data_IF_649907844069
#
_entry.id   IF_649907844069
#
_cell.length_a   1.000
_cell.length_b   1.000
_cell.length_c   1.000
_cell.angle_alpha   90.00
_cell.angle_beta   90.00
_cell.angle_gamma   90.00
#
_symmetry.space_group_name_H-M   'P 1'
#
loop_
_entity.id
_entity.type
_entity.pdbx_description
1 polymer ?
#
# COMPACT_ATOMS: atom_id res chain seq x y z
N UNK A 1 12.51 15.67 -9.79
CA UNK A 1 10.90 16.30 -9.13
C UNK A 1 11.56 16.71 -8.28
N UNK A 2 11.32 17.99 -7.93
CA UNK A 2 11.69 18.30 -5.87
C UNK A 2 10.87 18.31 -4.88
N UNK A 3 10.99 17.39 -3.98
CA UNK A 3 9.95 17.44 -3.21
C UNK A 3 9.61 18.62 -2.16
N UNK A 4 8.41 18.38 -2.22
CA UNK A 4 7.58 19.33 -1.63
C UNK A 4 7.66 19.09 0.23
N UNK A 5 8.29 17.83 0.37
CA UNK A 5 8.25 17.50 1.90
C UNK A 5 10.08 17.17 2.04
N UNK A 6 10.02 17.72 3.35
CA UNK A 6 11.49 16.59 3.55
C UNK A 6 11.34 15.39 3.51
N UNK A 7 12.72 14.72 2.98
CA UNK A 7 13.05 13.24 3.11
C UNK A 7 13.11 12.61 3.98
N UNK A 8 13.15 13.05 5.59
CA UNK A 8 12.97 12.67 7.32
C UNK A 8 11.59 12.41 6.79
N UNK A 9 10.63 13.23 6.63
CA UNK A 9 9.30 13.03 7.06
C UNK A 9 9.46 11.49 6.24
N UNK A 10 9.34 11.36 4.77
CA UNK A 10 9.27 9.91 4.12
C UNK A 10 9.77 8.44 5.38
N UNK A 11 10.91 9.20 5.73
CA UNK A 11 11.85 7.59 6.68
C UNK A 11 11.06 7.84 7.92
N UNK A 12 10.91 8.73 8.69
CA UNK A 12 9.76 8.64 10.03
C UNK A 12 8.31 8.06 9.73
N UNK A 13 7.60 7.82 8.20
CA UNK A 13 6.78 7.39 7.75
C UNK A 13 6.64 5.78 7.85
N UNK A 14 7.86 5.53 7.21
CA UNK A 14 8.38 4.58 6.84
C UNK A 14 8.69 3.44 8.40
N UNK A 15 9.52 3.99 8.80
CA UNK A 15 9.42 3.54 10.81
C UNK A 15 8.58 3.42 11.39
N UNK A 16 7.91 3.84 11.16
CA UNK A 16 6.43 4.16 12.64
C UNK A 16 5.34 3.39 12.08
N UNK A 17 5.07 3.24 10.38
CA UNK A 17 4.06 2.17 9.97
C UNK A 17 4.06 1.14 9.74
N UNK A 18 3.08 0.22 10.02
CA UNK A 18 3.04 -1.14 10.55
C UNK A 18 3.42 -1.90 9.09
N UNK A 19 4.53 -2.47 9.22
CA UNK A 19 5.44 -3.07 7.72
C UNK A 19 4.15 -4.12 7.25
N UNK A 20 4.31 -3.91 5.61
CA UNK A 20 3.41 -5.79 5.21
C UNK A 20 4.00 -6.69 5.48
N UNK A 21 3.07 -7.74 5.32
CA UNK A 21 3.22 -9.09 5.32
C UNK A 21 4.20 -9.38 4.65
N UNK A 22 4.52 -10.93 4.75
CA UNK A 22 5.86 -11.66 3.87
C UNK A 22 5.07 -11.66 2.43
N UNK A 23 3.38 -11.74 2.61
CA UNK A 23 2.89 -12.36 0.91
C UNK A 23 2.73 -11.23 0.50
N UNK A 24 2.48 -9.57 0.98
CA UNK A 24 2.45 -8.47 0.42
C UNK A 24 3.78 -7.70 -0.43
N UNK A 25 4.76 -8.49 0.32
CA UNK A 25 6.22 -7.87 -0.04
C UNK A 25 6.49 -8.81 -1.60
N UNK A 26 5.93 -10.28 -1.39
CA UNK A 26 5.68 -11.28 -2.45
C UNK A 26 5.36 -10.44 -4.09
N UNK A 27 3.96 -9.88 -3.74
CA UNK A 27 3.02 -9.50 -4.53
C UNK A 27 3.72 -8.19 -5.30
N UNK A 28 4.77 -7.59 -4.43
CA UNK A 28 5.15 -6.50 -5.02
C UNK A 28 6.56 -6.30 -5.57
N UNK A 29 7.02 -7.58 -5.30
CA UNK A 29 8.61 -8.45 -6.00
C UNK A 29 7.58 -8.80 -7.24
N UNK A 30 6.61 -9.60 -7.19
CA UNK A 30 6.26 -10.47 -8.84
C UNK A 30 5.80 -9.30 -9.47
N UNK A 31 5.15 -8.15 -8.67
CA UNK A 31 4.41 -7.17 -9.86
C UNK A 31 5.81 -6.43 -10.38
N UNK A 32 6.68 -6.16 -9.63
CA UNK A 32 7.99 -5.31 -9.89
C UNK A 32 8.82 -6.69 -11.18
N UNK A 33 8.58 -7.50 -11.22
CA UNK A 33 9.57 -8.21 -12.40
C UNK A 33 8.30 -8.69 -13.41
N UNK A 34 7.75 -8.80 -13.01
CA UNK A 34 6.81 -9.47 -14.54
C UNK A 34 5.30 -8.30 -14.87
N UNK A 35 5.11 -7.36 -14.81
CA UNK A 35 4.35 -5.99 -15.03
C UNK A 35 5.10 -4.71 -15.46
N UNK A 36 4.51 -4.53 -16.87
CA UNK A 36 4.89 -3.01 -17.50
C UNK A 36 4.92 -2.07 -16.53
N UNK A 37 4.12 -2.01 -15.55
CA UNK A 37 3.60 -1.02 -14.61
C UNK A 37 3.34 -1.04 -13.17
N UNK A 38 4.20 -1.54 -12.42
CA UNK A 38 4.68 -1.72 -11.00
C UNK A 38 4.10 -0.58 -10.09
N UNK A 39 4.59 0.66 -10.72
CA UNK A 39 4.37 1.60 -9.61
C UNK A 39 2.89 1.88 -9.53
N UNK A 40 2.10 1.38 -10.25
CA UNK A 40 0.30 0.93 -9.92
C UNK A 40 0.21 0.50 -8.44
N UNK A 41 0.98 0.15 -7.67
CA UNK A 41 0.81 -0.61 -6.38
C UNK A 41 1.14 0.56 -5.83
N UNK A 42 -0.29 0.28 -4.76
CA UNK A 42 0.18 1.49 -3.58
C UNK A 42 0.94 1.11 -2.58
N UNK A 43 1.44 2.23 -1.70
CA UNK A 43 2.72 1.76 -1.02
C UNK A 43 1.68 1.08 0.61
N UNK A 44 2.43 0.60 1.67
CA UNK A 44 2.68 -0.02 3.04
C UNK A 44 1.24 0.93 3.72
N UNK A 45 1.85 2.76 3.49
CA UNK A 45 1.05 3.67 4.39
C UNK A 45 -0.56 3.73 3.91
N UNK A 46 -0.74 3.52 2.80
CA UNK A 46 -1.83 3.70 2.20
C UNK A 46 -2.81 2.10 2.03
N UNK A 47 -2.46 0.92 2.27
CA UNK A 47 -2.91 -0.24 2.90
C UNK A 47 -3.26 -0.50 3.71
N UNK A 48 -2.57 0.55 5.31
CA UNK A 48 -2.55 0.28 6.22
C UNK A 48 -3.90 1.36 6.83
N UNK A 49 -3.65 2.65 6.01
CA UNK A 49 -5.27 3.36 6.58
C UNK A 49 -6.38 3.28 5.78
N UNK A 50 -6.19 2.35 4.62
CA UNK A 50 -7.44 1.68 4.37
C UNK A 50 -8.26 0.67 4.87
N UNK A 51 -6.88 -0.16 5.24
CA UNK A 51 -7.24 -1.42 6.36
C UNK A 51 -8.22 -0.52 7.99
N UNK A 52 -7.29 0.71 8.66
CA UNK A 52 -7.75 1.05 9.88
C UNK A 52 -9.12 1.80 9.22
N UNK A 53 -9.54 2.54 8.05
CA UNK A 53 -10.96 3.10 7.86
C UNK A 53 -12.24 1.92 8.20
N UNK A 54 -11.64 0.24 7.56
CA UNK A 54 -12.74 -0.58 7.23
C UNK A 54 -13.20 -1.33 8.16
N UNK A 55 -11.74 -0.96 9.54
CA UNK A 55 -12.09 -1.62 11.17
C UNK A 55 -13.02 -0.67 11.60
N UNK A 56 -11.94 0.46 11.54
CA UNK A 56 -12.88 1.41 12.54
C UNK A 56 -14.07 1.91 12.46
N UNK A 57 -15.17 1.92 10.86
CA UNK A 57 -15.99 1.78 10.58
C UNK A 57 -16.73 0.26 10.47
N UNK A 58 -16.43 -0.37 10.91
CA UNK A 58 -17.03 -1.58 10.93
C UNK A 58 -17.70 -2.18 9.73
N UNK A 59 -16.93 -2.25 8.56
CA UNK A 59 -17.36 -2.69 7.22
C UNK A 59 -17.61 -3.60 6.90
N UNK A 60 -18.88 -4.34 6.21
CA UNK A 60 -19.05 -5.47 6.29
C UNK A 60 -19.13 -5.63 4.86
N UNK A 61 -18.88 -4.73 4.08
CA UNK A 61 -19.57 -4.69 2.09
C UNK A 61 -18.30 -3.62 1.84
N UNK A 62 -17.24 -3.56 1.25
CA UNK A 62 -16.43 -3.34 0.84
C UNK A 62 -16.31 -3.17 -1.15
N UNK A 63 -16.32 -2.30 -1.82
CA UNK A 63 -16.16 -2.40 -3.06
C UNK A 63 -14.86 -1.74 -3.47
N UNK A 64 -13.84 -2.55 -4.62
CA UNK A 64 -12.68 -2.09 -4.73
C UNK A 64 -12.79 -1.86 -6.40
N UNK A 65 -12.57 -0.80 -6.81
CA UNK A 65 -12.92 -0.10 -8.50
C UNK A 65 -11.16 0.43 -8.53
N UNK A 66 -10.95 -1.09 -9.68
CA UNK A 66 -9.77 -1.14 -10.34
C UNK A 66 -8.25 -1.77 -9.12
N UNK A 67 -7.90 -3.23 -9.28
CA UNK A 67 -7.48 -4.00 -8.33
C UNK A 67 -6.48 -4.01 -8.56
N UNK A 68 -5.84 -4.35 -10.15
CA UNK A 68 -4.10 -4.33 -10.55
C UNK A 68 -4.00 -5.59 -9.94
N UNK A 69 -3.10 -5.80 -8.77
CA UNK A 69 -2.52 -7.01 -8.69
C UNK A 69 -3.45 -7.66 -7.27
N UNK A 70 -4.44 -6.52 -6.71
CA UNK A 70 -4.94 -6.74 -5.66
C UNK A 70 -4.40 -6.62 -4.11
N UNK A 71 -3.11 -5.59 -4.34
CA UNK A 71 -2.70 -5.23 -2.62
C UNK A 71 -3.48 -4.62 -2.16
N UNK A 72 -4.07 -4.04 -2.06
CA UNK A 72 -5.16 -2.83 -1.30
C UNK A 72 -6.35 -3.57 -0.54
N UNK A 73 -6.57 -5.15 -1.55
CA UNK A 73 -7.80 -5.80 -0.89
C UNK A 73 -7.55 -6.86 -0.42
N UNK A 74 -6.18 -7.09 0.17
CA UNK A 74 -5.76 -8.28 0.87
C UNK A 74 -5.34 -7.93 2.51
#
# INVERSE_FOLDING_TARGET
MKSFTDPAIADYTVAHTTSDTALLKELQQIASEKLDLPDMICGPQVGQLLKTFIKSGNCNRVLEIGTFVGYSAI
#
